data_IF_835584008229
#
_entry.id   IF_835584008229
#
_cell.length_a   1.000
_cell.length_b   1.000
_cell.length_c   1.000
_cell.angle_alpha   90.00
_cell.angle_beta   90.00
_cell.angle_gamma   90.00
#
_symmetry.space_group_name_H-M   'P 1'
#
loop_
_entity.id
_entity.type
_entity.pdbx_description
1 polymer ?
#
# COMPACT_ATOMS: atom_id res chain seq x y z
N UNK A 1 4.29 -7.49 -20.80
CA UNK A 1 4.11 -6.82 -19.69
C UNK A 1 5.02 -6.91 -18.77
N UNK A 2 5.75 -6.02 -18.32
CA UNK A 2 6.85 -5.89 -17.69
C UNK A 2 6.69 -6.17 -16.13
N UNK A 3 7.18 -7.22 -15.55
CA UNK A 3 6.64 -7.78 -14.31
C UNK A 3 7.35 -6.83 -13.24
N UNK A 4 6.38 -5.86 -12.74
CA UNK A 4 6.93 -5.03 -12.14
C UNK A 4 6.81 -5.80 -10.51
N UNK A 5 8.06 -5.28 -9.55
CA UNK A 5 8.45 -6.02 -8.79
C UNK A 5 7.66 -5.71 -7.33
N UNK A 6 6.72 -6.51 -6.54
CA UNK A 6 6.34 -5.93 -5.65
C UNK A 6 6.54 -4.73 -4.67
N UNK A 7 8.21 -4.80 -4.57
CA UNK A 7 8.63 -4.10 -3.67
C UNK A 7 9.09 -2.61 -4.31
N UNK A 8 9.16 -2.83 -5.54
CA UNK A 8 9.43 -1.40 -6.22
C UNK A 8 7.51 -0.68 -6.47
N UNK A 9 6.75 -1.55 -6.56
CA UNK A 9 5.31 -1.38 -6.22
C UNK A 9 4.94 -0.31 -5.31
N UNK A 10 5.59 -1.19 -4.33
CA UNK A 10 5.31 -0.24 -2.45
C UNK A 10 5.97 0.66 -2.29
N UNK A 11 7.40 0.69 -2.78
CA UNK A 11 7.91 2.25 -3.27
C UNK A 11 7.28 3.51 -3.55
N UNK A 12 6.79 2.87 -5.03
CA UNK A 12 5.99 3.72 -5.90
C UNK A 12 4.81 4.39 -5.40
N UNK A 13 3.89 3.29 -4.52
CA UNK A 13 2.78 3.82 -3.87
C UNK A 13 3.47 4.69 -2.76
N UNK A 14 4.59 4.58 -1.82
CA UNK A 14 4.93 5.56 -1.06
C UNK A 14 5.00 6.90 -1.76
N UNK A 15 5.61 6.74 -2.29
CA UNK A 15 5.75 8.14 -3.25
C UNK A 15 4.78 8.79 -3.69
N UNK A 16 3.50 8.23 -4.06
CA UNK A 16 2.30 8.49 -4.30
C UNK A 16 1.56 9.07 -3.09
N UNK A 17 1.89 8.33 -1.96
CA UNK A 17 0.97 9.03 -0.84
C UNK A 17 2.04 10.22 -0.69
N UNK A 18 3.13 10.09 -0.35
CA UNK A 18 3.86 11.17 -0.34
C UNK A 18 3.21 13.16 -1.24
N UNK A 19 2.74 12.53 -2.44
CA UNK A 19 2.15 13.67 -3.01
C UNK A 19 0.78 13.45 -2.51
N UNK A 20 -0.21 13.45 -1.77
CA UNK A 20 -1.25 13.30 -1.95
C UNK A 20 -1.26 13.69 -0.54
N UNK A 21 -0.28 13.85 0.58
CA UNK A 21 0.08 14.42 1.99
C UNK A 21 0.35 16.06 1.11
N UNK A 22 1.71 16.08 0.50
CA UNK A 22 1.46 17.75 -0.17
C UNK A 22 0.83 18.45 -0.77
N UNK A 23 -0.30 17.70 -1.08
CA UNK A 23 -1.85 17.68 -1.15
C UNK A 23 -2.36 18.46 -0.54
N UNK A 24 -2.72 17.76 0.35
CA UNK A 24 -3.28 17.97 1.59
C UNK A 24 -3.09 19.13 2.81
N UNK A 25 -1.52 19.26 2.64
CA UNK A 25 -0.81 20.32 3.03
C UNK A 25 -1.11 21.58 2.84
N UNK A 26 -1.63 21.70 0.82
CA UNK A 26 -1.80 22.72 0.45
C UNK A 26 -2.95 22.59 -0.04
N UNK A 27 -4.31 22.42 0.79
CA UNK A 27 -5.49 21.83 0.54
C UNK A 27 -6.37 22.68 -0.53
N UNK A 28 -6.20 24.39 -0.01
CA UNK A 28 -6.93 25.15 -0.64
C UNK A 28 -6.61 25.60 -1.93
N UNK A 29 -5.04 26.13 -2.16
CA UNK A 29 -4.67 26.03 -3.05
C UNK A 29 -5.00 25.11 -4.23
N UNK A 30 -4.63 23.75 -4.17
CA UNK A 30 -4.62 23.00 -5.08
C UNK A 30 -5.93 22.45 -5.37
N UNK A 31 -7.45 22.51 -4.15
CA UNK A 31 -8.88 22.35 -4.74
C UNK A 31 -8.86 23.87 -5.35
N UNK A 32 -8.49 25.06 -5.47
CA UNK A 32 -8.89 25.85 -6.23
C UNK A 32 -8.62 25.80 -7.83
N UNK A 33 -7.58 25.35 -7.39
CA UNK A 33 -6.90 25.07 -9.15
C UNK A 33 -7.86 23.79 -10.18
N UNK A 34 -8.13 23.08 -9.17
CA UNK A 34 -9.53 22.16 -9.71
C UNK A 34 -10.51 22.58 -10.08
N UNK A 35 -11.25 23.44 -8.93
CA UNK A 35 -11.95 24.07 -9.36
C UNK A 35 -12.39 25.55 -10.48
N UNK A 36 -11.81 26.39 -10.57
CA UNK A 36 -11.16 26.83 -11.75
C UNK A 36 -10.82 26.04 -12.98
N UNK A 37 -10.37 25.00 -13.36
CA UNK A 37 -10.32 24.16 -14.10
C UNK A 37 -12.11 23.60 -14.99
N UNK A 38 -12.42 23.03 -13.31
CA UNK A 38 -14.20 22.83 -13.69
C UNK A 38 -14.85 23.54 -14.40
N UNK A 39 -14.97 25.14 -13.54
CA UNK A 39 -15.63 26.45 -14.37
C UNK A 39 -15.61 26.54 -15.48
N UNK A 40 -14.10 26.66 -15.76
CA UNK A 40 -13.80 26.56 -17.53
C UNK A 40 -14.23 25.52 -18.19
N UNK A 41 -14.07 24.47 -17.85
CA UNK A 41 -14.97 23.55 -18.43
C UNK A 41 -16.45 23.36 -18.36
N UNK A 42 -17.13 24.04 -17.73
CA UNK A 42 -18.77 23.59 -17.27
C UNK A 42 -19.28 25.08 -18.02
N UNK A 43 -18.00 26.63 -18.17
CA UNK A 43 -18.65 27.93 -19.03
C UNK A 43 -19.12 26.94 -20.33
N UNK A 44 -18.10 26.04 -20.70
CA UNK A 44 -18.68 25.77 -22.17
C UNK A 44 -20.80 24.78 -22.85
N UNK A 45 -20.63 24.77 -21.51
CA UNK A 45 -22.52 24.18 -21.17
C UNK A 45 -23.04 24.62 -20.29
N UNK A 46 -22.96 26.15 -20.24
CA UNK A 46 -23.86 27.29 -19.83
C UNK A 46 -24.38 27.04 -18.09
N UNK A 47 -23.16 25.60 -17.38
CA UNK A 47 -23.93 24.96 -16.00
C UNK A 47 -22.69 25.70 -15.26
N UNK A 48 -23.57 26.40 -13.54
CA UNK A 48 -22.76 26.61 -12.86
C UNK A 48 -22.91 26.07 -11.63
N UNK A 49 -21.54 25.80 -11.08
CA UNK A 49 -21.67 25.38 -9.79
C UNK A 49 -22.45 25.91 -8.80
N UNK A 50 -23.10 24.91 -8.30
CA UNK A 50 -23.99 25.46 -6.92
C UNK A 50 -24.19 24.75 -6.14
N UNK A 51 -24.67 25.19 -4.35
CA UNK A 51 -24.30 24.13 -3.58
C UNK A 51 -25.72 23.31 -3.66
N UNK A 52 -26.05 22.25 -3.45
CA UNK A 52 -27.00 21.68 -3.68
C UNK A 52 -28.14 21.77 -2.39
N UNK A 53 -29.00 21.70 -2.87
CA UNK A 53 -30.05 21.64 -1.42
C UNK A 53 -29.84 20.86 -0.42
N UNK A 54 -29.92 21.80 0.58
CA UNK A 54 -29.55 21.27 2.01
C UNK A 54 -30.58 21.22 2.72
N UNK A 55 -30.68 19.58 3.35
CA UNK A 55 -31.51 19.42 4.87
C UNK A 55 -31.26 20.30 5.82
N UNK A 56 -32.01 21.00 6.86
CA UNK A 56 -32.21 21.57 7.70
C UNK A 56 -31.27 20.95 9.22
N UNK A 57 -31.76 19.66 8.92
CA UNK A 57 -30.62 18.56 9.72
C UNK A 57 -30.25 17.58 9.04
N UNK A 58 -29.01 17.81 8.98
CA UNK A 58 -28.06 16.11 8.73
C UNK A 58 -27.45 15.31 9.69
N UNK A 59 -27.62 14.12 10.31
CA UNK A 59 -27.59 13.24 10.86
C UNK A 59 -26.13 12.68 10.44
N UNK A 60 -26.28 12.16 9.20
CA UNK A 60 -25.07 11.20 8.78
C UNK A 60 -23.46 11.87 7.79
N UNK A 61 -23.78 13.59 7.67
CA UNK A 61 -23.07 14.10 6.93
C UNK A 61 -23.02 15.01 7.51
N UNK A 62 -21.29 16.10 7.81
CA UNK A 62 -21.40 17.34 8.49
C UNK A 62 -22.28 18.39 8.23
N UNK A 63 -22.58 19.14 9.14
CA UNK A 63 -23.58 20.26 8.64
C UNK A 63 -22.74 21.35 7.80
N UNK A 64 -22.07 21.63 6.93
CA UNK A 64 -21.23 22.75 6.43
C UNK A 64 -22.56 24.20 6.36
N UNK A 65 -21.48 25.06 6.72
CA UNK A 65 -22.51 26.42 6.50
C UNK A 65 -21.32 27.79 6.17
N UNK A 66 -21.58 27.31 5.04
CA UNK A 66 -20.61 27.95 3.80
C UNK A 66 -22.14 28.13 2.48
N UNK A 67 -21.94 29.65 2.06
CA UNK A 67 -22.43 30.01 0.57
C UNK A 67 -21.95 29.94 -0.26
N UNK A 68 -20.71 29.73 -0.13
CA UNK A 68 -19.48 29.96 -1.32
C UNK A 68 -19.47 28.14 -1.49
N UNK A 69 -20.05 27.68 -3.25
CA UNK A 69 -19.89 26.55 -3.75
C UNK A 69 -18.59 25.73 -3.55
N UNK A 70 -17.20 26.88 -3.50
CA UNK A 70 -16.25 26.02 -3.72
C UNK A 70 -15.72 25.55 -2.11
N UNK A 71 -15.88 26.63 -1.69
CA UNK A 71 -15.38 26.22 0.07
C UNK A 71 -16.76 24.84 0.66
N UNK A 72 -17.74 24.67 -0.20
CA UNK A 72 -18.50 23.78 0.28
C UNK A 72 -18.32 22.25 -0.43
N UNK A 73 -17.75 22.33 -1.51
CA UNK A 73 -17.30 21.12 -2.07
C UNK A 73 -16.01 21.02 -1.59
N UNK A 74 -15.15 21.38 -1.21
CA UNK A 74 -13.87 21.41 -0.64
C UNK A 74 -14.11 20.78 1.19
N UNK A 75 -14.87 21.01 1.68
CA UNK A 75 -15.17 20.28 2.93
C UNK A 75 -15.82 19.04 2.53
N UNK A 76 -16.77 19.24 1.92
CA UNK A 76 -18.03 17.80 1.95
C UNK A 76 -17.44 17.00 1.14
N UNK A 77 -16.41 17.18 0.11
CA UNK A 77 -15.73 16.03 -0.78
C UNK A 77 -14.17 16.08 -0.77
N UNK A 78 -13.85 17.17 -0.89
CA UNK A 78 -12.20 16.97 -1.39
C UNK A 78 -11.13 16.80 -0.46
N UNK A 79 -11.53 16.99 1.35
CA UNK A 79 -10.84 16.41 2.31
C UNK A 79 -11.01 15.31 2.67
N UNK A 80 -12.62 14.86 2.67
CA UNK A 80 -13.06 13.48 3.09
C UNK A 80 -12.11 12.49 1.83
N UNK A 81 -12.44 12.80 0.51
CA UNK A 81 -11.90 11.70 0.13
C UNK A 81 -10.47 11.71 -0.47
N UNK A 82 -10.02 12.56 0.27
CA UNK A 82 -8.27 12.79 0.05
C UNK A 82 -7.31 11.66 1.06
N UNK A 83 -8.43 12.12 2.84
CA UNK A 83 -7.95 11.43 4.15
C UNK A 83 -8.28 10.04 3.51
N UNK A 84 -9.77 9.66 3.30
CA UNK A 84 -9.63 8.15 2.51
C UNK A 84 -9.14 7.51 1.75
N UNK A 85 -8.58 8.07 0.98
CA UNK A 85 -7.73 7.67 -0.17
C UNK A 85 -6.11 7.70 0.43
N UNK A 86 -5.58 8.30 0.99
CA UNK A 86 -4.45 7.90 1.92
C UNK A 86 -4.68 7.26 2.72
N UNK A 87 -5.58 6.92 3.83
CA UNK A 87 -5.82 5.90 4.65
C UNK A 87 -5.84 4.49 3.87
N UNK A 88 -6.40 4.06 2.69
CA UNK A 88 -6.78 3.39 1.72
C UNK A 88 -5.23 2.73 1.50
N UNK A 89 -4.35 3.71 1.00
CA UNK A 89 -3.31 3.23 0.61
C UNK A 89 -2.19 3.01 1.68
N UNK A 90 -2.41 3.69 3.15
CA UNK A 90 -1.49 3.08 3.97
C UNK A 90 -1.95 1.60 4.58
N UNK A 91 -3.17 1.44 4.19
CA UNK A 91 -4.10 -0.15 5.04
C UNK A 91 -3.53 -1.06 4.50
N UNK A 92 -3.52 -0.89 2.96
CA UNK A 92 -3.74 -2.07 1.71
C UNK A 92 -1.92 -2.01 1.81
N UNK A 93 -1.21 -1.68 1.75
CA UNK A 93 -0.08 -1.12 1.09
C UNK A 93 1.15 -1.12 1.82
N UNK A 94 1.08 0.11 2.83
CA UNK A 94 2.65 0.78 3.72
C UNK A 94 2.66 -0.06 4.53
N UNK A 95 1.13 -0.36 5.59
CA UNK A 95 0.68 -1.37 6.69
C UNK A 95 1.81 -2.52 6.85
N UNK A 96 1.78 -3.07 5.19
CA UNK A 96 2.16 -4.58 4.93
C UNK A 96 3.69 -4.42 4.18
N UNK A 97 4.43 -3.32 3.89
CA UNK A 97 5.50 -2.78 3.29
C UNK A 97 6.03 -4.36 3.85
N UNK A 98 7.36 -4.17 5.04
CA UNK A 98 8.02 -5.17 5.78
C UNK A 98 7.58 -6.58 5.45
N UNK A 99 6.42 -6.73 5.68
CA UNK A 99 5.59 -8.30 5.65
C UNK A 99 6.20 -8.68 4.05
N UNK A 100 6.05 -7.48 2.86
CA UNK A 100 6.15 -7.94 1.34
C UNK A 100 7.60 -8.43 1.64
N UNK A 101 8.57 -7.29 2.01
CA UNK A 101 9.83 -7.27 1.76
C UNK A 101 10.35 -8.42 2.29
N UNK A 102 9.83 -9.21 3.40
CA UNK A 102 10.07 -10.51 4.27
C UNK A 102 10.29 -11.29 3.24
N UNK A 103 8.61 -11.20 2.58
CA UNK A 103 8.98 -12.53 1.62
C UNK A 103 10.16 -11.91 0.39
N UNK A 104 10.64 -11.12 0.04
CA UNK A 104 11.99 -11.28 -0.93
C UNK A 104 12.88 -11.82 -0.30
N UNK A 105 13.50 -12.60 0.94
CA UNK A 105 14.49 -12.79 1.56
C UNK A 105 14.12 -14.31 0.98
N UNK A 106 13.10 -14.99 1.10
CA UNK A 106 12.68 -16.35 0.87
C UNK A 106 13.22 -16.34 -0.74
N UNK A 107 13.47 -15.62 -1.64
CA UNK A 107 13.42 -15.39 -3.38
C UNK A 107 14.80 -15.27 -3.70
N UNK A 108 15.62 -14.41 -2.56
CA UNK A 108 17.19 -13.89 -2.61
C UNK A 108 17.59 -14.08 -1.43
N UNK A 109 18.88 -14.63 -0.81
CA UNK A 109 19.24 -15.13 -0.04
C UNK A 109 20.53 -13.77 0.14
N UNK A 110 20.85 -12.99 -0.73
CA UNK A 110 21.54 -11.31 -0.61
C UNK A 110 20.44 -10.16 0.35
N UNK A 111 19.11 -10.81 -0.05
CA UNK A 111 18.22 -9.47 0.81
C UNK A 111 18.11 -9.97 2.80
N UNK A 112 18.89 -10.74 2.86
CA UNK A 112 18.36 -10.89 4.06
C UNK A 112 18.44 -9.64 5.25
N UNK A 113 17.38 -9.58 6.16
CA UNK A 113 17.52 -8.99 6.96
C UNK A 113 16.20 -9.28 8.14
N UNK A 114 17.09 -9.06 9.26
CA UNK A 114 16.27 -9.92 10.27
C UNK A 114 15.35 -8.73 10.92
N UNK A 115 15.33 -8.04 10.83
CA UNK A 115 13.86 -6.80 11.54
C UNK A 115 12.36 -7.21 10.59
N UNK A 116 12.78 -7.36 9.25
CA UNK A 116 11.82 -7.79 8.32
C UNK A 116 11.47 -9.46 8.76
N UNK A 117 12.22 -9.74 8.66
CA UNK A 117 11.82 -11.80 9.19
C UNK A 117 10.91 -11.84 10.79
N UNK A 118 11.55 -10.78 11.47
CA UNK A 118 10.90 -11.03 12.84
C UNK A 118 9.35 -10.83 12.19
N UNK A 119 9.39 -9.43 11.66
CA UNK A 119 7.87 -9.06 11.21
C UNK A 119 7.32 -10.12 10.70
N UNK A 120 7.77 -10.68 9.70
CA UNK A 120 7.32 -11.61 8.88
C UNK A 120 6.93 -13.20 9.70
N UNK A 121 7.56 -13.32 10.40
CA UNK A 121 7.45 -14.55 11.51
C UNK A 121 6.36 -14.10 12.27
N UNK A 122 6.14 -12.82 13.10
CA UNK A 122 4.92 -12.51 13.92
C UNK A 122 3.72 -12.49 13.26
N UNK A 123 3.62 -11.80 11.76
CA UNK A 123 2.57 -11.93 11.41
C UNK A 123 1.88 -13.03 10.77
N UNK A 124 2.70 -14.07 10.81
CA UNK A 124 2.49 -15.54 10.89
C UNK A 124 3.02 -16.27 11.77
N UNK A 125 2.89 -15.91 12.60
CA UNK A 125 2.95 -16.72 14.06
C UNK A 125 1.63 -18.02 14.20
N UNK A 126 0.34 -17.94 13.60
CA UNK A 126 -0.34 -18.88 13.92
C UNK A 126 0.15 -20.04 13.44
N UNK A 127 0.78 -19.68 12.14
CA UNK A 127 0.80 -20.77 11.46
C UNK A 127 2.17 -21.81 11.32
N UNK A 128 3.43 -21.02 11.93
CA UNK A 128 4.78 -21.25 11.71
C UNK A 128 5.46 -21.54 13.14
N UNK A 129 6.38 -21.80 13.32
CA UNK A 129 7.49 -22.23 15.02
C UNK A 129 8.07 -20.71 15.17
N UNK A 130 8.81 -20.67 15.97
CA UNK A 130 9.67 -19.23 16.46
C UNK A 130 10.10 -18.97 15.23
N UNK A 131 10.78 -17.73 15.51
CA UNK A 131 12.11 -16.92 14.96
C UNK A 131 13.01 -17.08 14.61
N UNK A 132 13.76 -18.37 15.97
CA UNK A 132 15.15 -19.08 15.78
C UNK A 132 14.89 -20.38 15.02
N UNK A 133 13.46 -20.50 15.05
CA UNK A 133 13.72 -22.11 14.10
C UNK A 133 13.30 -21.39 12.37
N UNK A 134 12.88 -20.55 12.05
CA UNK A 134 12.62 -20.05 10.88
C UNK A 134 13.64 -19.84 10.62
N UNK A 135 14.60 -18.65 11.51
CA UNK A 135 15.67 -17.73 10.42
C UNK A 135 16.76 -19.28 10.55
N UNK A 136 16.69 -20.63 11.05
CA UNK A 136 17.64 -21.48 11.30
C UNK A 136 17.10 -22.17 9.52
N UNK A 137 16.54 -22.79 9.33
CA UNK A 137 15.63 -22.57 8.70
C UNK A 137 15.79 -22.20 7.18
N UNK A 138 15.98 -20.99 6.79
CA UNK A 138 16.38 -20.26 5.76
C UNK A 138 17.46 -20.21 5.69
N UNK A 139 18.42 -20.22 6.34
CA UNK A 139 19.90 -19.95 6.36
C UNK A 139 20.65 -21.22 5.72
N UNK A 140 19.95 -22.21 6.30
CA UNK A 140 20.15 -23.97 5.68
C UNK A 140 19.50 -24.00 4.51
N UNK A 141 18.69 -23.75 4.13
CA UNK A 141 17.92 -23.58 2.89
C UNK A 141 18.69 -23.33 1.77
N UNK A 142 19.20 -22.07 2.46
CA UNK A 142 20.00 -20.54 1.18
C UNK A 142 21.13 -21.47 0.58
N UNK A 143 21.79 -22.20 2.53
CA UNK A 143 23.14 -23.27 1.70
C UNK A 143 23.02 -24.39 0.99
N UNK A 144 22.09 -24.78 0.70
CA UNK A 144 21.67 -26.25 0.04
C UNK A 144 21.35 -25.35 -0.87
N UNK A 145 20.80 -24.58 -1.58
CA UNK A 145 20.67 -23.66 -2.88
C UNK A 145 21.70 -23.21 -3.51
N UNK A 146 22.79 -22.71 -3.07
CA UNK A 146 24.21 -22.34 -3.20
C UNK A 146 25.16 -23.72 -3.54
N UNK A 147 24.64 -24.63 -2.97
CA UNK A 147 25.71 -25.73 -2.91
C UNK A 147 25.26 -26.78 -4.12
N UNK A 148 23.85 -26.45 -4.19
CA UNK A 148 23.31 -27.16 -5.30
C UNK A 148 23.82 -26.50 -7.05
N UNK A 149 23.78 -25.15 -7.07
CA UNK A 149 23.88 -24.29 -8.02
C UNK A 149 22.29 -24.11 -8.68
N UNK A 150 21.43 -24.36 -7.64
CA UNK A 150 20.15 -24.04 -7.96
C UNK A 150 19.60 -22.20 -7.91
N UNK A 151 19.65 -21.96 -9.18
CA UNK A 151 18.94 -20.40 -9.55
C UNK A 151 17.19 -20.64 -9.53
N UNK A 152 16.89 -19.57 -8.45
CA UNK A 152 15.89 -19.22 -8.32
C UNK A 152 15.48 -18.21 -9.12
N UNK A 153 14.06 -18.75 -10.03
CA UNK A 153 13.95 -17.35 -10.76
C UNK A 153 12.08 -16.76 -10.65
N UNK A 154 11.54 -17.35 -9.90
CA UNK A 154 10.23 -17.33 -9.73
C UNK A 154 10.01 -17.77 -8.28
N UNK A 155 8.71 -17.48 -7.85
CA UNK A 155 7.91 -18.27 -6.14
C UNK A 155 7.67 -19.09 -6.13
N UNK A 156 7.02 -19.81 -8.00
CA UNK A 156 6.43 -21.22 -8.23
C UNK A 156 7.76 -22.20 -8.35
N UNK A 157 8.85 -21.69 -8.81
CA UNK A 157 10.42 -22.20 -8.66
C UNK A 157 10.63 -22.63 -7.62
N UNK A 158 10.70 -21.74 -6.67
CA UNK A 158 10.99 -22.01 -5.34
C UNK A 158 9.92 -22.73 -4.74
N UNK A 159 8.98 -22.61 -4.83
CA UNK A 159 8.08 -23.71 -3.98
C UNK A 159 8.31 -25.18 -4.49
N UNK A 160 8.34 -25.45 -5.77
CA UNK A 160 8.80 -26.59 -6.26
C UNK A 160 10.18 -27.57 -6.09
N UNK A 161 11.05 -26.38 -5.83
CA UNK A 161 12.63 -26.74 -5.25
C UNK A 161 12.50 -27.00 -3.40
N UNK A 162 11.46 -26.88 -2.76
CA UNK A 162 11.62 -26.55 -1.32
C UNK A 162 10.97 -27.75 -0.73
N UNK A 163 11.70 -28.39 -0.16
CA UNK A 163 11.46 -29.71 0.25
C UNK A 163 10.60 -29.44 1.37
N UNK A 164 9.25 -30.13 1.58
CA UNK A 164 8.39 -29.43 3.13
C UNK A 164 9.04 -30.19 4.31
N UNK A 165 9.46 -32.08 4.33
CA UNK A 165 10.36 -32.57 5.16
C UNK A 165 11.29 -31.82 6.06
N UNK A 166 12.14 -31.77 4.71
CA UNK A 166 13.02 -30.33 5.49
C UNK A 166 13.39 -29.08 5.71
N UNK A 167 12.54 -28.54 5.32
CA UNK A 167 12.03 -26.74 4.90
C UNK A 167 10.85 -26.54 5.32
N UNK A 168 10.10 -27.25 6.61
CA UNK A 168 8.66 -26.79 6.81
C UNK A 168 8.02 -25.54 6.87
N UNK A 169 8.41 -24.65 7.64
CA UNK A 169 8.51 -23.11 7.95
C UNK A 169 8.73 -22.42 6.88
N UNK A 170 9.58 -22.60 5.83
CA UNK A 170 9.78 -21.96 4.53
C UNK A 170 8.52 -22.38 3.61
N UNK A 171 8.49 -23.49 3.16
CA UNK A 171 7.20 -23.98 3.18
C UNK A 171 5.91 -23.86 2.87
N UNK A 172 5.63 -23.21 4.15
CA UNK A 172 4.20 -22.47 4.63
C UNK A 172 4.17 -21.02 4.26
N UNK A 173 5.33 -20.30 4.57
CA UNK A 173 5.28 -18.94 3.48
C UNK A 173 5.41 -19.10 2.39
N UNK A 174 5.82 -20.04 1.97
CA UNK A 174 5.81 -19.73 0.23
C UNK A 174 4.63 -20.48 -0.64
#
# INVERSE_FOLDING_TARGET
>A
TTNINLVDAVEYISLVKKQLMSISENISLEFNKLYNDLNERLNDFEIKIEIPRLAKRQKRRINISTNDPEEYFKIALFIPFLDSYIQQLNDRFINHKNIISGFQMLMNSSTFNEERLKELVEFYSSAIDSFDIVKSEILLRNCYLDNSNIKIKNAINILNNCNSDLFPNVFKLL
#
